data_IF_176550695637
#
_entry.id   IF_176550695637
#
_cell.length_a   1.000
_cell.length_b   1.000
_cell.length_c   1.000
_cell.angle_alpha   90.00
_cell.angle_beta   90.00
_cell.angle_gamma   90.00
#
_symmetry.space_group_name_H-M   'P 1'
#
loop_
_entity.id
_entity.type
_entity.pdbx_description
1 polymer ?
#
# COMPACT_ATOMS: atom_id res chain seq x y z
N UNK A 1 -39.13 12.96 13.87
CA UNK A 1 -38.16 12.80 13.29
C UNK A 1 -37.73 11.22 12.04
N UNK A 2 -38.72 10.75 11.09
CA UNK A 2 -38.18 9.33 10.68
C UNK A 2 -37.17 9.76 9.84
N UNK A 3 -35.20 10.20 10.23
CA UNK A 3 -34.41 9.99 9.54
C UNK A 3 -34.12 8.46 8.92
N UNK A 4 -33.95 8.50 7.30
CA UNK A 4 -33.74 7.31 6.78
C UNK A 4 -32.52 6.92 7.36
N UNK A 5 -32.25 6.10 8.23
CA UNK A 5 -31.38 5.36 9.12
C UNK A 5 -30.30 4.89 7.71
N UNK A 6 -30.36 4.09 6.95
CA UNK A 6 -29.31 3.83 6.25
C UNK A 6 -29.09 4.53 4.94
N UNK A 7 -27.98 4.77 4.52
CA UNK A 7 -27.26 5.24 3.40
C UNK A 7 -28.10 4.98 2.29
N UNK A 8 -28.60 6.39 1.29
CA UNK A 8 -29.22 6.33 0.30
C UNK A 8 -28.42 6.62 -0.86
N UNK A 9 -27.27 7.21 -0.97
CA UNK A 9 -26.42 7.61 -1.49
C UNK A 9 -25.75 6.41 -2.59
N UNK A 10 -26.46 7.21 -4.18
CA UNK A 10 -25.78 5.91 -5.09
C UNK A 10 -24.10 6.09 -5.40
N UNK A 11 -23.33 4.97 -5.53
CA UNK A 11 -21.85 5.00 -5.57
C UNK A 11 -21.66 4.70 -7.09
N UNK A 12 -20.70 4.96 -7.60
CA UNK A 12 -20.43 5.14 -9.42
C UNK A 12 -19.64 3.58 -9.17
N UNK A 13 -19.83 2.81 -10.63
CA UNK A 13 -19.12 1.22 -11.07
C UNK A 13 -17.88 1.75 -10.38
N UNK A 14 -17.47 0.71 -9.78
CA UNK A 14 -15.75 0.17 -9.28
C UNK A 14 -15.12 -0.45 -10.57
N UNK A 15 -14.12 0.51 -10.49
CA UNK A 15 -12.85 -0.29 -11.57
C UNK A 15 -12.10 -1.21 -11.03
N UNK A 16 -11.45 -2.09 -12.01
CA UNK A 16 -10.74 -3.26 -11.68
C UNK A 16 -9.63 -3.43 -12.51
N UNK A 17 -8.46 -3.14 -11.72
CA UNK A 17 -7.21 -3.65 -12.16
C UNK A 17 -6.27 -4.36 -11.66
N UNK A 18 -5.26 -5.19 -12.15
CA UNK A 18 -4.55 -5.96 -11.85
C UNK A 18 -3.70 -5.48 -10.91
N UNK A 19 -3.45 -5.35 -9.86
CA UNK A 19 -2.57 -4.78 -9.44
C UNK A 19 -0.77 -5.66 -8.61
N UNK A 20 -1.09 -7.36 -8.67
CA UNK A 20 0.25 -8.20 -8.67
C UNK A 20 -0.43 -9.42 -9.08
N UNK A 21 0.73 -10.53 -8.74
CA UNK A 21 0.55 -11.96 -8.79
C UNK A 21 -0.61 -12.38 -7.92
N UNK A 22 -1.67 -12.70 -8.89
CA UNK A 22 -3.23 -13.03 -8.48
C UNK A 22 -3.69 -12.11 -7.40
N UNK A 23 -3.81 -11.18 -7.82
CA UNK A 23 -4.56 -9.70 -7.21
C UNK A 23 -4.66 -8.99 -7.64
N UNK A 24 -6.36 -8.31 -7.16
CA UNK A 24 -7.00 -7.39 -8.45
C UNK A 24 -6.96 -6.36 -7.24
N UNK A 25 -6.62 -5.11 -7.85
CA UNK A 25 -7.17 -3.97 -7.16
C UNK A 25 -8.53 -3.61 -7.48
N UNK A 26 -9.52 -3.13 -6.35
CA UNK A 26 -11.22 -2.34 -6.71
C UNK A 26 -10.40 -1.17 -6.56
N UNK A 27 -10.84 -0.25 -7.38
CA UNK A 27 -11.04 1.39 -6.67
C UNK A 27 -12.60 1.80 -7.05
N UNK A 28 -12.92 2.73 -6.33
CA UNK A 28 -14.33 3.17 -6.59
C UNK A 28 -14.29 4.99 -6.03
N UNK A 29 -15.04 5.42 -6.90
CA UNK A 29 -15.32 6.86 -5.94
C UNK A 29 -15.92 7.48 -5.23
N UNK A 30 -15.75 8.30 -3.84
CA UNK A 30 -16.63 8.28 -2.65
C UNK A 30 -18.40 8.45 -3.54
N UNK A 31 -19.16 8.62 -2.88
CA UNK A 31 -20.47 9.49 -2.74
C UNK A 31 -20.50 11.29 -3.04
N UNK A 32 -21.34 11.26 -3.77
CA UNK A 32 -21.53 12.77 -4.50
C UNK A 32 -22.75 13.31 -3.17
N UNK A 33 -22.26 13.58 -2.29
CA UNK A 33 -23.07 14.33 -1.19
C UNK A 33 -23.99 15.34 -1.71
N UNK A 34 -25.15 15.68 -2.55
CA UNK A 34 -25.92 16.40 -2.94
C UNK A 34 -27.40 17.22 -1.35
N UNK A 35 -27.45 16.20 -0.96
CA UNK A 35 -28.49 16.32 0.05
C UNK A 35 -28.07 16.58 0.84
N UNK A 36 -28.62 18.09 1.63
CA UNK A 36 -28.22 18.20 3.08
C UNK A 36 -29.03 16.83 4.46
N UNK A 37 -29.48 16.87 4.09
CA UNK A 37 -29.88 15.36 4.73
C UNK A 37 -28.99 13.92 4.90
N UNK A 38 -28.49 14.09 3.62
CA UNK A 38 -27.45 12.82 4.11
C UNK A 38 -26.03 13.09 4.35
N UNK A 39 -25.83 14.35 4.16
CA UNK A 39 -24.65 14.98 4.67
C UNK A 39 -24.74 14.43 6.32
N UNK A 40 -25.45 14.42 6.91
CA UNK A 40 -25.63 14.25 8.49
C UNK A 40 -25.51 12.95 8.74
N UNK A 41 -25.51 11.82 7.46
CA UNK A 41 -25.60 10.75 7.90
C UNK A 41 -24.04 9.90 8.21
N UNK A 42 -23.57 9.76 9.27
CA UNK A 42 -22.09 9.46 9.42
C UNK A 42 -21.99 7.37 8.95
N UNK A 43 -20.93 7.93 7.93
CA UNK A 43 -20.91 6.59 7.04
C UNK A 43 -19.64 5.54 7.68
N UNK A 44 -20.02 4.58 8.20
CA UNK A 44 -18.59 3.47 9.14
C UNK A 44 -17.80 3.43 8.16
N UNK A 45 -18.00 2.81 6.41
CA UNK A 45 -17.28 2.35 5.53
C UNK A 45 -17.81 1.89 4.55
N UNK A 46 -17.08 0.81 3.68
CA UNK A 46 -17.76 0.41 2.48
C UNK A 46 -17.65 -1.17 2.35
N UNK A 47 -18.87 -2.01 1.93
CA UNK A 47 -18.84 -3.35 1.86
C UNK A 47 -18.93 -3.70 -0.02
N UNK A 48 -17.79 -4.14 0.17
CA UNK A 48 -16.98 -4.69 -1.29
C UNK A 48 -17.78 -6.21 -1.70
N UNK A 49 -18.38 -5.95 -2.76
CA UNK A 49 -19.13 -7.96 -2.69
C UNK A 49 -18.81 -8.00 -4.17
N UNK A 50 -18.60 -9.52 -4.38
CA UNK A 50 -18.24 -10.29 -5.65
C UNK A 50 -18.95 -11.22 -6.12
N UNK A 51 -19.42 -11.81 -7.21
CA UNK A 51 -19.83 -12.55 -7.80
C UNK A 51 -19.68 -13.40 -9.37
N UNK A 52 -19.52 -14.41 -9.35
CA UNK A 52 -19.21 -14.83 -10.71
C UNK A 52 -19.98 -14.22 -11.94
N UNK A 53 -19.50 -14.14 -13.11
CA UNK A 53 -19.78 -13.45 -14.39
C UNK A 53 -20.93 -14.51 -14.92
N UNK A 54 -21.75 -15.51 -14.54
CA UNK A 54 -22.44 -16.33 -14.27
C UNK A 54 -24.01 -15.76 -14.19
N UNK A 55 -25.05 -15.70 -15.27
CA UNK A 55 -26.62 -15.37 -14.21
C UNK A 55 -27.06 -16.21 -13.77
N UNK A 56 -27.60 -14.95 -12.67
CA UNK A 56 -28.46 -16.58 -11.14
C UNK A 56 -27.39 -16.55 -10.08
N UNK A 57 -25.94 -15.92 -10.34
CA UNK A 57 -24.79 -16.01 -8.96
C UNK A 57 -25.09 -15.00 -7.99
N UNK A 58 -25.00 -15.35 -6.81
CA UNK A 58 -25.74 -14.53 -5.47
C UNK A 58 -24.27 -13.44 -5.45
N UNK A 59 -24.10 -12.21 -4.73
CA UNK A 59 -23.60 -11.51 -4.27
C UNK A 59 -22.72 -12.04 -3.03
N UNK A 60 -21.14 -12.32 -3.01
CA UNK A 60 -20.85 -12.53 -1.45
C UNK A 60 -20.00 -11.62 -1.22
N UNK A 61 -19.84 -11.49 0.48
CA UNK A 61 -18.75 -10.28 0.76
C UNK A 61 -17.41 -10.35 0.76
N UNK A 62 -16.68 -9.49 -0.41
CA UNK A 62 -15.28 -9.71 -0.63
C UNK A 62 -14.63 -9.36 0.87
N UNK A 63 -15.14 -8.08 1.38
CA UNK A 63 -14.69 -7.30 2.97
C UNK A 63 -15.12 -6.13 2.43
N UNK A 64 -14.95 -5.80 3.68
CA UNK A 64 -15.32 -3.98 4.13
C UNK A 64 -14.06 -2.95 3.88
N UNK A 65 -14.02 -2.07 4.08
CA UNK A 65 -13.49 -0.91 4.04
C UNK A 65 -13.93 0.38 5.50
N UNK A 66 -12.84 1.20 5.57
CA UNK A 66 -13.10 2.41 6.59
C UNK A 66 -13.99 3.14 5.28
N UNK A 67 -14.48 4.29 5.58
CA UNK A 67 -14.94 5.53 5.18
C UNK A 67 -14.04 6.15 4.48
N UNK A 68 -12.95 6.14 4.43
CA UNK A 68 -11.57 7.16 4.49
C UNK A 68 -10.97 5.97 2.82
N UNK A 69 -11.28 4.98 3.11
CA UNK A 69 -10.56 3.98 2.31
C UNK A 69 -11.26 3.80 0.63
N UNK A 70 -10.65 3.84 -0.13
CA UNK A 70 -12.05 3.78 -1.95
C UNK A 70 -11.16 2.94 -2.39
N UNK A 71 -10.59 2.15 -2.27
CA UNK A 71 -10.06 0.69 -2.98
C UNK A 71 -10.00 -0.52 -1.95
N UNK A 72 -9.63 -1.79 -2.54
CA UNK A 72 -9.60 -3.27 -1.92
C UNK A 72 -8.84 -3.97 -2.97
N UNK A 73 -7.82 -4.42 -2.25
CA UNK A 73 -7.13 -5.35 -2.95
C UNK A 73 -7.47 -7.13 -2.93
N UNK A 74 -8.14 -7.32 -3.53
CA UNK A 74 -8.50 -9.24 -3.67
C UNK A 74 -7.80 -9.88 -3.97
N UNK A 75 -7.41 -10.87 -2.72
CA UNK A 75 -7.07 -12.30 -3.63
C UNK A 75 -7.25 -13.36 -3.18
N UNK A 76 -7.74 -13.79 -1.49
CA UNK A 76 -8.21 -14.80 -0.88
C UNK A 76 -9.37 -15.82 -1.54
N UNK A 77 -10.49 -15.13 -2.01
CA UNK A 77 -11.32 -15.81 -2.17
C UNK A 77 -11.71 -15.70 -3.80
N UNK A 78 -11.03 -15.50 -4.58
CA UNK A 78 -10.99 -15.62 -5.95
C UNK A 78 -10.49 -16.82 -6.67
N UNK A 79 -10.94 -17.51 -7.42
CA UNK A 79 -10.66 -18.65 -8.15
C UNK A 79 -9.97 -18.05 -9.72
N UNK A 80 -8.56 -18.66 -9.88
CA UNK A 80 -7.93 -18.15 -11.01
C UNK A 80 -8.76 -18.60 -12.38
N UNK A 81 -8.56 -18.19 -13.60
CA UNK A 81 -9.65 -18.07 -14.44
C UNK A 81 -11.04 -18.07 -14.68
N UNK A 82 -11.66 -17.46 -13.61
CA UNK A 82 -12.73 -17.65 -13.25
C UNK A 82 -13.36 -15.76 -13.46
N UNK A 83 -13.93 -15.41 -14.47
CA UNK A 83 -14.73 -14.15 -14.30
C UNK A 83 -15.59 -13.78 -13.50
N UNK A 84 -14.95 -12.41 -12.80
CA UNK A 84 -15.86 -12.04 -11.25
C UNK A 84 -16.40 -10.64 -11.84
N UNK A 85 -17.45 -10.34 -11.23
CA UNK A 85 -17.88 -8.62 -11.15
C UNK A 85 -17.98 -8.48 -9.69
N UNK A 86 -17.89 -7.21 -9.37
CA UNK A 86 -17.69 -6.68 -8.38
C UNK A 86 -18.34 -5.73 -8.40
N UNK A 87 -19.35 -5.36 -6.85
CA UNK A 87 -19.86 -3.86 -6.71
C UNK A 87 -19.19 -3.60 -5.07
N UNK A 88 -20.06 -1.95 -4.94
CA UNK A 88 -19.37 -1.69 -3.81
C UNK A 88 -20.82 -0.91 -2.97
N UNK A 89 -21.00 -0.97 -1.57
CA UNK A 89 -21.81 -0.44 -0.81
C UNK A 89 -21.82 0.21 -0.02
N UNK A 90 -22.32 1.33 0.53
CA UNK A 90 -22.03 2.36 1.94
C UNK A 90 -22.55 1.46 3.01
N UNK A 91 -21.93 1.44 4.13
CA UNK A 91 -22.09 0.78 5.20
C UNK A 91 -22.14 2.08 6.55
N UNK A 92 -23.08 1.88 7.21
CA UNK A 92 -23.32 3.04 8.32
C UNK A 92 -23.93 1.61 9.21
N UNK A 93 -24.22 2.82 10.52
CA UNK A 93 -24.81 1.76 11.66
C UNK A 93 -25.97 0.83 11.60
N UNK A 94 -26.62 1.52 11.05
CA UNK A 94 -27.91 0.73 10.48
C UNK A 94 -28.33 -0.13 9.44
N UNK A 95 -27.03 -0.32 8.59
CA UNK A 95 -26.95 -1.24 7.87
C UNK A 95 -26.53 -0.91 6.00
N UNK A 96 -27.10 -1.37 5.08
CA UNK A 96 -25.61 -0.67 4.01
C UNK A 96 -26.89 -0.25 2.97
N UNK A 97 -26.65 0.35 2.63
CA UNK A 97 -27.06 1.33 1.06
C UNK A 97 -27.22 0.88 0.14
N UNK A 98 -28.26 1.40 -1.10
CA UNK A 98 -27.80 0.34 -2.07
C UNK A 98 -26.33 -0.02 -2.82
N UNK A 99 -27.02 -0.86 -3.70
CA UNK A 99 -25.57 -1.33 -4.30
C UNK A 99 -25.17 -0.72 -5.51
N UNK A 100 -23.55 0.01 -5.88
CA UNK A 100 -23.42 0.63 -6.86
C UNK A 100 -23.69 -0.83 -8.08
N UNK A 101 -23.47 -0.32 -9.29
CA UNK A 101 -23.44 -1.17 -10.38
C UNK A 101 -22.09 -1.87 -10.50
N UNK A 102 -22.33 -3.01 -11.35
CA UNK A 102 -21.36 -3.96 -11.25
C UNK A 102 -20.28 -3.56 -12.32
N UNK A 103 -19.30 -3.53 -11.92
CA UNK A 103 -17.97 -3.84 -12.61
C UNK A 103 -17.92 -4.41 -14.05
N UNK A 104 -16.84 -3.95 -14.98
CA UNK A 104 -16.69 -5.18 -15.75
C UNK A 104 -16.08 -5.90 -14.88
N UNK A 105 -16.58 -7.40 -16.11
CA UNK A 105 -15.64 -8.80 -15.66
C UNK A 105 -14.56 -8.70 -15.60
N UNK A 106 -13.86 -9.26 -14.70
CA UNK A 106 -12.15 -9.21 -14.53
C UNK A 106 -11.80 -10.69 -13.71
N UNK A 107 -10.78 -11.12 -14.24
CA UNK A 107 -10.07 -12.64 -13.79
C UNK A 107 -8.83 -12.00 -12.79
N UNK A 108 -8.71 -13.10 -12.15
CA UNK A 108 -7.07 -12.76 -11.80
C UNK A 108 -5.73 -12.85 -12.16
N UNK A 109 -4.72 -12.00 -11.87
CA UNK A 109 -3.91 -11.94 -13.60
C UNK A 109 -3.20 -13.72 -13.00
N UNK A 110 -2.94 -14.24 -14.23
CA UNK A 110 -2.22 -15.44 -14.30
C UNK A 110 -1.16 -14.62 -14.76
N UNK A 111 -0.07 -14.65 -13.80
CA UNK A 111 1.20 -14.81 -14.20
C UNK A 111 1.91 -15.78 -15.24
N UNK A 112 1.42 -15.48 -16.60
CA UNK A 112 2.02 -16.21 -17.79
C UNK A 112 3.10 -15.94 -17.65
N UNK A 113 4.22 -16.98 -17.55
CA UNK A 113 5.82 -16.69 -18.31
C UNK A 113 5.53 -16.48 -19.18
N UNK A 114 5.40 -15.47 -20.08
CA UNK A 114 5.40 -15.08 -21.70
C UNK A 114 6.78 -13.84 -21.93
N UNK A 115 7.73 -15.01 -22.89
CA UNK A 115 9.20 -14.77 -22.98
C UNK A 115 9.16 -12.82 -23.04
N UNK A 116 8.22 -12.36 -23.44
CA UNK A 116 8.38 -11.07 -23.23
C UNK A 116 8.19 -10.17 -22.54
N UNK A 117 7.51 -11.34 -20.81
CA UNK A 117 6.86 -10.39 -19.37
C UNK A 117 7.74 -11.19 -18.82
N UNK A 118 9.04 -11.93 -18.92
CA UNK A 118 9.73 -12.66 -18.28
C UNK A 118 10.77 -11.93 -17.25
N UNK A 119 11.39 -11.97 -16.02
CA UNK A 119 11.65 -11.26 -15.18
C UNK A 119 13.14 -10.40 -15.87
N UNK A 120 14.08 -12.09 -16.37
CA UNK A 120 14.99 -11.91 -17.16
C UNK A 120 15.46 -11.23 -18.07
N UNK A 121 13.88 -10.48 -19.09
CA UNK A 121 14.01 -9.89 -20.29
C UNK A 121 13.83 -8.29 -19.83
N UNK A 122 13.89 -7.95 -18.44
CA UNK A 122 13.51 -6.84 -18.26
C UNK A 122 14.43 -6.09 -17.47
N UNK A 123 15.41 -7.30 -16.65
CA UNK A 123 16.07 -6.71 -15.51
C UNK A 123 17.43 -7.42 -15.34
N UNK A 124 18.28 -6.99 -15.47
CA UNK A 124 19.81 -7.47 -15.49
C UNK A 124 20.30 -7.58 -13.69
N UNK A 125 20.08 -8.23 -13.02
CA UNK A 125 20.89 -8.53 -11.48
C UNK A 125 22.17 -8.22 -11.47
N UNK A 126 22.54 -6.89 -10.95
CA UNK A 126 23.93 -6.15 -11.18
C UNK A 126 24.39 -6.81 -9.72
N UNK A 127 23.80 -7.45 -8.54
CA UNK A 127 24.55 -7.08 -7.44
C UNK A 127 23.46 -7.71 -6.46
N UNK A 128 24.17 -8.84 -5.58
CA UNK A 128 23.38 -9.27 -4.16
C UNK A 128 23.80 -8.96 -3.48
N UNK A 129 23.22 -8.08 -2.53
CA UNK A 129 23.10 -7.37 -1.70
C UNK A 129 23.00 -7.81 0.18
N UNK A 130 22.34 -8.90 -0.14
CA UNK A 130 21.77 -9.79 0.94
C UNK A 130 21.77 -11.30 0.40
N UNK A 131 21.79 -12.23 1.15
CA UNK A 131 21.18 -13.56 0.99
C UNK A 131 20.52 -14.43 2.15
N UNK A 132 19.59 -14.80 1.98
CA UNK A 132 18.94 -15.66 3.36
C UNK A 132 18.83 -17.00 2.91
N UNK A 133 17.92 -18.32 3.38
CA UNK A 133 18.03 -19.29 2.91
C UNK A 133 16.97 -19.84 2.00
N UNK A 134 16.08 -18.78 1.70
CA UNK A 134 15.13 -19.44 0.02
C UNK A 134 15.31 -17.52 -0.42
N UNK A 135 15.63 -16.37 -0.37
CA UNK A 135 15.96 -15.36 -1.13
C UNK A 135 17.00 -14.94 -1.03
N UNK A 136 17.20 -14.06 -2.12
CA UNK A 136 18.34 -12.83 -1.86
C UNK A 136 17.66 -11.45 -2.47
N UNK A 137 18.62 -10.47 -1.75
CA UNK A 137 18.01 -8.97 -1.98
C UNK A 137 19.28 -8.92 -3.00
N UNK A 138 18.72 -7.68 -4.09
CA UNK A 138 19.62 -7.87 -5.16
C UNK A 138 19.59 -6.58 -5.76
N UNK A 139 19.79 -5.98 -6.61
CA UNK A 139 19.87 -4.26 -7.02
C UNK A 139 19.90 -4.81 -8.43
N UNK A 140 18.87 -4.70 -9.60
CA UNK A 140 18.48 -4.70 -10.32
C UNK A 140 18.87 -3.29 -11.52
N UNK A 141 19.02 -3.57 -12.83
CA UNK A 141 19.29 -2.53 -13.64
C UNK A 141 17.83 -2.71 -14.60
N UNK A 142 16.85 -2.08 -14.95
CA UNK A 142 15.98 -2.13 -15.88
C UNK A 142 16.43 -2.14 -17.20
N UNK A 143 16.61 -2.76 -18.07
CA UNK A 143 17.09 -2.69 -19.30
C UNK A 143 16.39 -1.56 -20.21
N UNK A 144 15.06 -0.95 -20.08
CA UNK A 144 14.90 0.13 -21.17
C UNK A 144 14.92 1.06 -20.78
N UNK A 145 15.32 1.79 -19.44
CA UNK A 145 15.33 3.01 -18.79
C UNK A 145 17.12 2.91 -17.95
N UNK A 146 17.22 2.24 -17.91
CA UNK A 146 18.59 1.93 -17.18
C UNK A 146 18.58 1.98 -15.45
N UNK A 147 17.36 1.96 -15.38
CA UNK A 147 17.10 2.49 -13.80
C UNK A 147 17.40 1.28 -12.65
N UNK A 148 17.96 2.07 -11.94
CA UNK A 148 18.34 0.96 -10.48
C UNK A 148 17.06 0.63 -9.77
N UNK A 149 17.07 -0.79 -9.40
CA UNK A 149 15.45 -0.82 -8.33
C UNK A 149 16.22 -2.15 -7.85
N UNK A 150 15.35 -1.84 -6.09
CA UNK A 150 16.13 -2.72 -5.21
C UNK A 150 15.23 -4.31 -5.06
N UNK A 151 15.21 -5.53 -5.73
CA UNK A 151 14.38 -6.45 -5.85
C UNK A 151 14.61 -7.70 -4.67
N UNK A 152 13.89 -8.43 -4.45
CA UNK A 152 13.82 -9.58 -3.50
C UNK A 152 13.18 -10.67 -4.55
N UNK A 153 14.34 -11.75 -4.66
CA UNK A 153 14.23 -12.76 -5.84
C UNK A 153 13.94 -14.31 -4.95
N UNK A 154 13.11 -14.54 -5.31
CA UNK A 154 12.74 -15.89 -4.02
C UNK A 154 12.89 -17.08 -4.85
N UNK A 155 13.96 -18.11 -4.40
CA UNK A 155 14.14 -19.66 -5.29
C UNK A 155 12.63 -19.98 -4.82
N UNK A 156 12.51 -20.79 -6.07
CA UNK A 156 11.19 -21.10 -5.62
C UNK A 156 11.13 -22.94 -5.79
N UNK A 157 12.70 -23.38 -6.48
CA UNK A 157 13.02 -24.67 -6.64
C UNK A 157 12.76 -25.40 -5.65
N UNK A 158 11.76 -26.63 -6.16
CA UNK A 158 11.35 -27.69 -5.37
C UNK A 158 13.03 -28.63 -4.66
N UNK A 159 14.39 -27.99 -5.31
CA UNK A 159 15.47 -28.15 -4.81
C UNK A 159 15.78 -27.65 -3.29
N UNK A 160 15.36 -26.34 -2.89
CA UNK A 160 15.81 -25.27 -1.94
C UNK A 160 15.29 -26.15 -0.60
N UNK A 161 14.06 -26.78 -0.47
CA UNK A 161 13.72 -27.47 0.55
C UNK A 161 14.86 -28.16 0.92
N UNK A 162 15.37 -28.95 0.26
CA UNK A 162 16.49 -30.35 0.92
C UNK A 162 17.97 -29.55 1.53
N UNK A 163 18.22 -29.01 1.09
CA UNK A 163 19.55 -28.44 1.71
C UNK A 163 19.91 -28.21 3.27
N UNK A 164 20.34 -28.84 3.94
CA UNK A 164 21.13 -28.99 5.08
C UNK A 164 21.75 -28.22 5.47
N UNK A 165 21.76 -27.46 6.41
CA UNK A 165 22.57 -26.14 7.40
C UNK A 165 24.17 -26.32 6.78
N UNK A 166 24.73 -26.27 6.16
CA UNK A 166 26.33 -26.05 5.76
C UNK A 166 26.93 -25.15 6.86
N UNK A 167 26.61 -25.27 8.41
CA UNK A 167 27.76 -25.26 9.59
C UNK A 167 28.69 -23.91 9.46
N UNK A 168 29.07 -23.20 9.98
CA UNK A 168 30.18 -21.98 10.00
C UNK A 168 31.23 -22.70 9.92
N UNK A 169 32.02 -22.66 8.67
CA UNK A 169 33.77 -22.25 8.78
C UNK A 169 33.90 -22.32 7.52
N UNK A 170 35.17 -21.47 7.62
CA UNK A 170 35.38 -20.52 6.64
C UNK A 170 35.87 -19.31 6.00
N UNK A 171 37.27 -19.35 7.04
CA UNK A 171 38.03 -17.51 6.98
C UNK A 171 38.58 -17.42 5.71
N UNK A 172 38.45 -16.48 5.22
CA UNK A 172 39.01 -15.54 4.12
C UNK A 172 39.56 -14.21 4.61
N UNK A 173 40.52 -14.23 4.76
CA UNK A 173 41.08 -12.60 5.13
C UNK A 173 40.41 -11.65 4.39
N UNK A 174 39.66 -11.22 4.16
CA UNK A 174 39.60 -10.07 3.33
C UNK A 174 39.68 -8.36 4.20
N UNK A 175 41.04 -8.15 4.04
CA UNK A 175 40.87 -6.97 5.21
C UNK A 175 39.86 -5.69 3.92
N UNK A 176 39.39 -5.17 5.12
CA UNK A 176 38.49 -4.05 5.16
C UNK A 176 39.10 -2.38 5.12
N UNK A 177 39.59 -2.27 4.23
CA UNK A 177 39.34 -0.68 4.09
C UNK A 177 39.04 0.05 5.36
N UNK A 178 40.06 0.87 6.54
CA UNK A 178 39.11 1.20 7.38
C UNK A 178 37.78 2.22 7.64
N UNK A 179 36.43 2.11 7.12
CA UNK A 179 35.23 2.86 7.26
C UNK A 179 35.73 3.87 7.92
N UNK A 180 35.80 5.36 7.50
CA UNK A 180 35.81 6.60 8.50
C UNK A 180 34.83 6.55 9.95
N UNK A 181 34.86 6.82 10.39
CA UNK A 181 34.38 7.12 12.21
C UNK A 181 32.94 7.59 11.97
N UNK A 182 31.89 7.11 12.04
CA UNK A 182 30.59 7.48 11.94
C UNK A 182 30.26 8.79 12.56
N UNK A 183 29.75 9.79 11.83
CA UNK A 183 29.42 11.05 12.33
C UNK A 183 28.10 10.35 13.28
N UNK A 184 28.94 10.89 14.66
CA UNK A 184 27.73 10.66 15.85
C UNK A 184 27.19 11.61 15.69
N UNK A 185 25.60 11.38 15.33
CA UNK A 185 23.92 11.97 15.44
C UNK A 185 24.35 13.69 17.01
N UNK A 186 24.43 14.49 16.27
CA UNK A 186 24.23 15.40 17.91
C UNK A 186 22.99 15.94 17.90
N UNK A 187 22.66 15.51 18.74
CA UNK A 187 21.19 16.01 19.24
C UNK A 187 22.01 17.64 19.84
N UNK A 188 21.67 18.65 19.16
CA UNK A 188 22.27 19.98 19.99
C UNK A 188 20.97 20.20 20.71
N UNK A 189 20.99 20.17 22.24
CA UNK A 189 19.58 20.92 22.85
C UNK A 189 20.95 21.80 23.02
N UNK A 190 20.04 22.91 22.87
CA UNK A 190 20.01 24.44 23.58
C UNK A 190 20.07 24.66 24.38
N UNK A 191 21.51 25.00 25.37
CA UNK A 191 22.08 25.65 26.65
C UNK A 191 20.97 26.22 27.48
N UNK A 192 21.38 25.98 29.10
CA UNK A 192 20.52 26.68 29.59
C UNK A 192 21.24 28.38 30.22
N UNK A 193 20.32 29.54 30.23
CA UNK A 193 20.06 30.59 30.46
C UNK A 193 21.15 30.58 31.89
N UNK A 194 21.95 31.55 32.62
CA UNK A 194 22.21 31.50 33.39
C UNK A 194 22.15 33.26 33.48
N UNK A 195 21.45 33.74 34.51
CA UNK A 195 21.10 34.95 35.62
C UNK A 195 21.63 35.93 35.14
N UNK A 196 20.24 36.95 34.61
CA UNK A 196 20.18 38.69 35.48
C UNK A 196 21.76 39.01 35.92
N UNK A 197 22.11 39.98 35.13
CA UNK A 197 22.64 41.06 35.49
C UNK A 197 22.06 42.49 35.10
N UNK A 198 21.18 43.55 35.88
CA UNK A 198 20.58 44.50 36.28
C UNK A 198 21.05 45.63 35.62
N UNK A 199 20.46 46.46 34.47
CA UNK A 199 20.92 48.24 34.12
C UNK A 199 19.70 48.64 34.44
N UNK A 200 20.18 49.91 35.27
CA UNK A 200 19.09 50.82 35.89
C UNK A 200 18.84 51.83 34.82
N UNK A 201 17.45 52.70 35.03
CA UNK A 201 16.74 53.60 34.09
C UNK A 201 17.08 54.91 34.71
N UNK A 202 17.90 55.48 34.05
CA UNK A 202 18.23 57.12 34.38
C UNK A 202 18.56 57.45 32.89
N UNK A 203 17.45 58.24 32.47
CA UNK A 203 18.02 59.54 31.25
C UNK A 203 18.29 59.51 30.32
N UNK A 204 18.04 60.04 29.15
CA UNK A 204 17.31 61.36 29.18
C UNK A 204 16.31 61.57 28.21
N UNK A 205 15.09 61.95 28.21
CA UNK A 205 14.09 62.54 26.81
C UNK A 205 14.35 63.99 27.04
N UNK A 206 14.67 64.55 26.05
CA UNK A 206 14.23 66.26 25.73
C UNK A 206 14.34 65.94 24.24
N UNK A 207 12.96 67.11 23.52
CA UNK A 207 11.67 67.73 23.95
C UNK A 207 11.56 68.49 22.96
N UNK A 208 9.84 68.95 23.17
CA UNK A 208 9.26 69.54 22.04
C UNK A 208 7.71 70.04 23.25
N UNK A 209 7.45 70.77 23.57
CA UNK A 209 7.47 72.22 23.14
C UNK A 209 7.82 73.34 24.07
#
# INVERSE_FOLDING_TARGET
MNLKDKPCATLQKPRVKPHGPGTLLIEWTPPLITDRLESLVKFTGYRVEYRRDEPGEDWFLLGTTSADQTYFIARSQLRRGVNYRFRVRLENWHGLGPASDASEPAQLPVHRLTEDGSFDSRYDIIEELARTRNSGLYRLAERSTGRYWLGTIIDTSPSALTKRPVSALGKRDISYPELPSRPVSVLETERPVRRRASYDISKYTTRHD
#
